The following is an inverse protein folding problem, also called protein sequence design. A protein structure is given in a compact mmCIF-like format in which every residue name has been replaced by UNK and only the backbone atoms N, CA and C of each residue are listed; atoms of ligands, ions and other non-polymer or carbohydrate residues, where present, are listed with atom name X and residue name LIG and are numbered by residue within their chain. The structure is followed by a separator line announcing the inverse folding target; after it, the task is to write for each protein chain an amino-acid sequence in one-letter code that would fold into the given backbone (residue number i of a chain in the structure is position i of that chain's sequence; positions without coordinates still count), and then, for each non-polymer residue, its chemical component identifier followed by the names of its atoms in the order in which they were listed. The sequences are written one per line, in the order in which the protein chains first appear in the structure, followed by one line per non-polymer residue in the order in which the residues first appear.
data_IF_411419597671
#
_entry.id   IF_411419597671
#
_cell.length_a   1.000
_cell.length_b   1.000
_cell.length_c   1.000
_cell.angle_alpha   90.00
_cell.angle_beta   90.00
_cell.angle_gamma   90.00
#
_symmetry.space_group_name_H-M   'P 1'
#
loop_
_entity.id
_entity.type
_entity.pdbx_description
1 polymer ?
#
# COMPACT_ATOMS: atom_id res chain seq x y z
N UNK A 1 14.33 8.29 -37.00
CA UNK A 1 13.87 8.94 -35.74
C UNK A 1 14.49 8.90 -34.76
N UNK A 2 14.95 10.39 -33.99
CA UNK A 2 16.26 11.06 -33.15
C UNK A 2 15.94 9.99 -32.07
N UNK A 3 16.85 9.06 -32.00
CA UNK A 3 17.23 8.10 -30.54
C UNK A 3 17.99 8.56 -29.54
N UNK A 4 18.27 9.99 -29.62
CA UNK A 4 18.77 10.65 -28.53
C UNK A 4 17.77 11.23 -27.58
N UNK A 5 16.09 11.03 -27.74
CA UNK A 5 14.60 11.56 -26.64
C UNK A 5 14.92 10.49 -26.55
N UNK A 6 14.88 8.90 -26.61
CA UNK A 6 14.28 8.05 -25.48
C UNK A 6 14.82 8.16 -24.08
N UNK A 7 13.33 7.55 -23.19
CA UNK A 7 13.63 8.17 -22.02
C UNK A 7 13.15 6.76 -21.53
N UNK A 8 13.12 6.18 -20.25
CA UNK A 8 12.49 5.49 -19.45
C UNK A 8 11.59 5.79 -18.43
N UNK A 9 10.31 5.29 -17.78
CA UNK A 9 9.75 5.71 -17.50
C UNK A 9 10.33 5.77 -15.92
N UNK A 10 10.20 6.95 -15.43
CA UNK A 10 10.00 7.03 -13.80
C UNK A 10 8.84 6.30 -13.18
N UNK A 11 8.35 5.42 -12.69
CA UNK A 11 7.36 5.07 -12.23
C UNK A 11 7.31 5.56 -10.64
N UNK A 12 5.93 5.62 -10.05
CA UNK A 12 5.79 5.79 -9.03
C UNK A 12 4.64 5.34 -8.21
N UNK A 13 4.40 4.93 -7.23
CA UNK A 13 3.36 3.95 -6.78
C UNK A 13 2.86 4.78 -5.65
N UNK A 14 1.38 5.51 -5.45
CA UNK A 14 0.71 6.33 -4.34
C UNK A 14 0.14 5.69 -3.16
N UNK A 15 0.20 5.19 -2.21
CA UNK A 15 -0.30 4.54 -1.48
C UNK A 15 -2.50 5.09 -1.22
N UNK A 16 -3.22 4.40 -0.99
CA UNK A 16 -4.63 5.22 -0.70
C UNK A 16 -4.85 6.22 0.37
N UNK A 17 -5.32 7.40 0.32
CA UNK A 17 -5.54 8.00 1.37
C UNK A 17 -6.40 7.51 2.55
N UNK A 18 -6.28 7.68 3.95
CA UNK A 18 -6.94 7.24 4.96
C UNK A 18 -8.15 7.56 4.78
N UNK A 19 -8.48 8.39 4.77
CA UNK A 19 -9.93 9.19 4.28
C UNK A 19 -10.65 8.34 3.50
N UNK A 20 -10.69 7.75 2.70
CA UNK A 20 -10.93 6.79 1.73
C UNK A 20 -11.18 5.55 2.01
N UNK A 21 -10.20 5.13 2.96
CA UNK A 21 -10.48 3.90 3.74
C UNK A 21 -11.17 3.66 4.75
N UNK A 22 -11.25 4.73 5.37
CA UNK A 22 -12.30 4.95 6.29
C UNK A 22 -13.39 4.95 5.85
N UNK A 23 -13.86 6.27 4.91
CA UNK A 23 -15.18 6.44 4.48
C UNK A 23 -15.96 5.61 3.64
N UNK A 24 -15.21 5.11 2.95
CA UNK A 24 -15.62 4.00 1.47
C UNK A 24 -15.13 2.65 2.16
N UNK A 25 -14.36 2.76 3.04
CA UNK A 25 -14.13 0.96 3.09
C UNK A 25 -13.49 0.39 1.89
N UNK A 26 -12.91 1.17 1.16
CA UNK A 26 -12.27 0.49 -0.01
C UNK A 26 -10.94 1.36 -0.37
N UNK A 27 -9.84 1.03 -0.51
CA UNK A 27 -8.48 1.43 -1.07
C UNK A 27 -7.96 1.34 -2.46
N UNK A 28 -7.54 2.78 -2.79
CA UNK A 28 -7.51 2.76 -4.64
C UNK A 28 -5.59 3.22 -4.09
N UNK A 29 -4.72 2.53 -4.92
CA UNK A 29 -3.36 2.80 -5.38
C UNK A 29 -3.78 3.23 -6.63
N UNK A 30 -2.38 4.23 -6.70
CA UNK A 30 -2.26 4.75 -8.03
C UNK A 30 -1.49 5.07 -8.39
N UNK A 31 -0.76 4.72 -9.47
CA UNK A 31 0.62 4.33 -9.87
C UNK A 31 0.77 5.36 -11.33
N UNK A 32 2.13 5.93 -11.15
CA UNK A 32 1.80 7.17 -12.47
C UNK A 32 3.72 6.64 -13.01
N UNK A 33 3.63 6.32 -14.42
CA UNK A 33 4.56 6.12 -15.11
C UNK A 33 4.61 7.71 -15.76
N UNK A 34 5.71 8.51 -15.73
CA UNK A 34 6.40 9.47 -16.27
C UNK A 34 7.68 9.71 -16.57
N UNK A 35 7.60 10.87 -17.57
CA UNK A 35 8.90 11.11 -18.82
C UNK A 35 9.49 10.24 -19.67
N UNK A 36 8.79 9.85 -19.87
CA UNK A 36 9.08 7.97 -20.74
C UNK A 36 8.75 8.51 -22.57
N UNK A 37 9.37 8.24 -23.13
CA UNK A 37 9.44 8.18 -24.66
C UNK A 37 10.57 7.44 -25.41
N UNK A 38 9.79 7.00 -26.37
CA UNK A 38 8.52 7.23 -27.05
C UNK A 38 7.24 6.68 -26.53
N UNK A 39 6.01 6.64 -26.76
CA UNK A 39 4.69 6.39 -25.54
C UNK A 39 4.49 5.04 -25.82
N UNK A 40 5.94 3.98 -26.24
CA UNK A 40 5.21 2.63 -26.18
C UNK A 40 5.48 2.03 -24.71
N UNK A 41 4.28 1.99 -23.85
CA UNK A 41 4.01 1.30 -22.61
C UNK A 41 3.09 0.16 -22.30
N UNK A 42 3.64 -0.50 -21.86
CA UNK A 42 2.47 -1.64 -20.86
C UNK A 42 2.84 -1.54 -19.16
N UNK A 43 1.67 -0.86 -18.76
CA UNK A 43 1.06 -1.13 -17.32
C UNK A 43 0.86 -2.44 -16.81
N UNK A 44 0.85 -3.26 -16.01
CA UNK A 44 0.27 -3.79 -15.25
C UNK A 44 0.54 -4.30 -13.63
N UNK A 45 -0.17 -4.81 -13.05
CA UNK A 45 -0.48 -4.62 -11.70
C UNK A 45 0.21 -5.67 -10.91
N UNK A 46 1.10 -6.17 -10.47
CA UNK A 46 1.05 -7.45 -9.40
C UNK A 46 0.63 -7.63 -7.80
N UNK A 47 -0.19 -8.38 -7.36
CA UNK A 47 -0.32 -8.32 -5.81
C UNK A 47 0.07 -9.88 -5.93
N UNK A 48 1.38 -9.75 -4.27
CA UNK A 48 2.11 -10.96 -4.24
C UNK A 48 2.42 -11.85 -5.43
N UNK A 49 2.98 -11.49 -6.35
CA UNK A 49 4.04 -12.07 -7.67
C UNK A 49 2.84 -12.25 -8.46
N UNK A 50 1.01 -12.39 -8.08
CA UNK A 50 0.59 -12.59 -9.23
C UNK A 50 -0.16 -11.59 -10.17
N UNK A 51 -0.28 -11.46 -11.13
CA UNK A 51 -0.74 -10.67 -12.41
C UNK A 51 -2.25 -10.53 -11.93
N UNK A 52 -2.68 -9.12 -11.35
CA UNK A 52 -4.21 -9.01 -11.22
C UNK A 52 -5.02 -8.18 -12.54
N UNK A 53 -6.14 -8.32 -12.98
CA UNK A 53 -7.16 -7.30 -13.60
C UNK A 53 -8.10 -7.19 -12.87
N UNK A 54 -8.92 -7.89 -11.87
CA UNK A 54 -10.09 -7.41 -11.13
C UNK A 54 -9.48 -5.79 -10.25
N UNK A 55 -10.15 -4.76 -10.70
CA UNK A 55 -10.37 -3.40 -9.84
C UNK A 55 -9.12 -2.49 -10.84
N UNK A 56 -8.77 -2.81 -11.50
CA UNK A 56 -7.64 -2.38 -12.31
C UNK A 56 -8.12 -1.32 -13.34
N UNK A 57 -8.14 -0.06 -13.37
CA UNK A 57 -8.19 0.81 -14.80
C UNK A 57 -7.08 1.47 -14.74
N UNK A 58 -6.95 1.38 -16.25
CA UNK A 58 -5.62 2.40 -16.95
C UNK A 58 -5.88 3.34 -17.49
N UNK A 59 -5.39 4.55 -18.18
CA UNK A 59 -5.63 5.06 -18.79
C UNK A 59 -5.58 4.93 -20.06
N UNK A 60 -6.62 4.99 -21.50
CA UNK A 60 -6.39 4.11 -22.60
C UNK A 60 -5.07 4.67 -23.01
N UNK A 61 -4.63 5.19 -23.44
CA UNK A 61 -3.48 6.13 -23.90
C UNK A 61 -2.62 6.80 -22.86
N UNK A 62 -1.20 6.99 -23.15
CA UNK A 62 0.34 7.81 -21.99
C UNK A 62 -0.54 9.53 -23.08
N UNK A 63 -1.07 10.20 -22.02
CA UNK A 63 -1.16 11.53 -22.31
C UNK A 63 0.43 12.22 -22.57
N UNK A 64 0.59 13.43 -23.14
CA UNK A 64 2.09 14.26 -22.98
C UNK A 64 1.56 15.04 -21.85
N UNK A 65 3.23 15.28 -21.44
CA UNK A 65 3.28 16.35 -20.58
C UNK A 65 3.63 17.71 -20.78
N UNK A 66 3.59 18.52 -19.71
CA UNK A 66 3.96 19.90 -19.86
C UNK A 66 5.16 20.56 -21.29
N UNK A 67 6.22 19.72 -21.16
CA UNK A 67 6.91 19.65 -21.66
C UNK A 67 6.85 19.40 -23.59
N UNK A 68 5.69 19.01 -23.89
CA UNK A 68 5.43 18.34 -25.06
C UNK A 68 6.36 17.39 -25.27
N UNK A 69 7.49 16.45 -25.04
CA UNK A 69 8.32 16.10 -25.47
C UNK A 69 7.97 14.58 -24.71
N UNK A 70 7.97 14.15 -23.67
CA UNK A 70 7.68 12.92 -23.08
C UNK A 70 6.34 12.82 -22.83
N UNK A 71 6.42 11.89 -22.18
CA UNK A 71 4.49 11.33 -21.92
C UNK A 71 4.63 10.57 -20.68
N UNK A 72 3.35 10.90 -19.76
CA UNK A 72 3.04 9.94 -18.86
C UNK A 72 1.75 9.11 -19.22
N UNK A 73 1.26 7.83 -18.08
CA UNK A 73 0.27 7.33 -18.27
C UNK A 73 -0.04 6.72 -16.62
N UNK A 74 -0.89 6.84 -16.07
CA UNK A 74 -1.65 6.35 -14.81
C UNK A 74 -2.47 5.37 -15.15
N UNK A 75 -2.63 4.63 -14.13
CA UNK A 75 -3.56 3.57 -13.47
C UNK A 75 -3.61 2.96 -12.22
N UNK A 76 -4.91 3.11 -11.86
CA UNK A 76 -5.56 2.79 -10.63
C UNK A 76 -5.80 1.21 -9.89
N UNK A 77 -5.64 1.12 -9.01
CA UNK A 77 -6.08 -0.46 -8.49
C UNK A 77 -6.61 -0.17 -7.61
N UNK A 78 -7.92 -0.86 -7.37
CA UNK A 78 -9.04 -0.43 -6.48
C UNK A 78 -8.89 -1.85 -5.67
N UNK A 79 -8.81 -2.27 -4.49
CA UNK A 79 -9.01 -2.96 -3.21
C UNK A 79 -10.02 -2.56 -2.16
N UNK A 80 -10.70 -3.64 -1.53
CA UNK A 80 -11.08 -3.84 0.20
C UNK A 80 -10.03 -2.64 0.71
N UNK A 81 -10.64 -2.48 1.92
CA UNK A 81 -10.16 -1.72 2.74
C UNK A 81 -9.32 -2.92 3.84
N UNK A 82 -9.80 -3.83 4.13
CA UNK A 82 -9.44 -5.13 4.59
C UNK A 82 -8.25 -6.01 3.56
N UNK A 83 -8.26 -5.86 2.32
CA UNK A 83 -7.31 -6.33 1.65
C UNK A 83 -5.77 -5.03 1.99
N UNK A 84 -6.25 -4.32 1.86
CA UNK A 84 -4.96 -3.04 1.87
C UNK A 84 -4.38 -3.55 3.32
N UNK A 85 -5.40 -3.52 4.12
CA UNK A 85 -4.90 -3.43 5.75
C UNK A 85 -3.68 -4.62 6.44
N UNK A 86 -3.68 -5.68 4.99
CA UNK A 86 -3.13 -6.72 5.49
C UNK A 86 -1.32 -6.77 5.08
N UNK A 87 -0.72 -6.67 6.26
CA UNK A 87 0.58 -5.84 6.04
C UNK A 87 1.38 -7.15 5.30
N UNK A 88 0.74 -8.37 5.15
CA UNK A 88 1.34 -9.39 4.14
C UNK A 88 1.46 -8.79 2.81
N UNK A 89 0.20 -8.33 2.50
CA UNK A 89 0.13 -8.06 0.63
C UNK A 89 1.28 -6.93 0.41
N UNK A 90 1.50 -7.46 -0.75
CA UNK A 90 2.21 -6.63 -1.24
C UNK A 90 1.95 -6.64 -2.74
N UNK A 91 2.13 -4.90 -2.87
CA UNK A 91 1.68 -4.49 -4.21
C UNK A 91 2.97 -3.90 -5.53
N UNK A 92 2.90 -4.00 -6.34
CA UNK A 92 4.14 -3.71 -7.47
C UNK A 92 3.32 -3.33 -8.73
N UNK A 93 3.68 -2.12 -9.28
CA UNK A 93 2.57 -1.79 -10.35
C UNK A 93 4.51 -1.58 -11.62
N UNK A 94 4.34 -2.81 -12.32
CA UNK A 94 5.29 -2.93 -13.30
C UNK A 94 4.83 -1.91 -14.83
N UNK A 95 6.11 -1.61 -15.51
CA UNK A 95 5.91 -0.58 -16.51
C UNK A 95 6.57 -1.26 -17.18
N UNK A 96 6.32 -1.57 -18.24
CA UNK A 96 7.08 -2.28 -19.64
C UNK A 96 7.70 -1.70 -20.40
N UNK A 97 8.71 -1.45 -20.50
CA UNK A 97 9.01 -0.19 -21.66
C UNK A 97 9.65 -0.27 -22.44
N UNK A 98 9.63 -0.27 -23.63
CA UNK A 98 9.78 -0.67 -25.17
C UNK A 98 10.82 0.16 -25.46
N UNK A 99 12.13 0.38 -24.97
CA UNK A 99 13.05 1.24 -25.72
C UNK A 99 14.20 0.93 -26.47
N UNK A 100 15.04 1.22 -26.69
CA UNK A 100 16.02 0.44 -28.07
C UNK A 100 16.25 -0.65 -27.45
N UNK A 101 17.20 -1.44 -28.60
CA UNK A 101 17.95 -2.38 -29.05
C UNK A 101 19.24 -2.51 -29.00
N UNK A 102 19.97 -4.15 -28.54
CA UNK A 102 21.27 -4.11 -28.52
C UNK A 102 21.82 -3.37 -30.08
N UNK A 103 20.94 -3.59 -30.43
CA UNK A 103 21.36 -3.64 -32.11
C UNK A 103 21.19 -2.09 -33.14
N UNK A 104 20.83 -1.04 -31.75
CA UNK A 104 20.38 0.34 -32.02
C UNK A 104 21.80 1.46 -32.10
N UNK A 105 21.52 1.95 -33.17
CA UNK A 105 23.39 3.20 -32.33
C UNK A 105 23.00 4.31 -32.07
N UNK A 106 23.64 3.64 -30.48
CA UNK A 106 23.53 5.01 -29.50
C UNK A 106 25.14 6.02 -29.38
N UNK A 107 24.84 7.42 -29.61
CA UNK A 107 26.02 8.13 -29.15
C UNK A 107 26.79 8.67 -27.82
N UNK A 108 25.65 8.47 -27.04
CA UNK A 108 26.28 8.58 -25.47
C UNK A 108 26.96 7.35 -24.88
N UNK A 109 26.92 7.44 -24.17
CA UNK A 109 27.67 6.24 -23.39
C UNK A 109 26.79 4.95 -22.99
N UNK A 110 27.43 3.91 -23.45
CA UNK A 110 27.01 2.86 -23.49
C UNK A 110 25.91 2.28 -22.55
N UNK A 111 26.57 2.58 -21.32
CA UNK A 111 25.92 2.56 -19.79
C UNK A 111 24.23 2.65 -19.73
N UNK A 112 24.27 4.13 -20.49
CA UNK A 112 23.01 4.75 -20.32
C UNK A 112 22.35 4.38 -21.08
N UNK A 113 22.18 3.66 -22.16
CA UNK A 113 21.44 3.46 -23.28
C UNK A 113 20.31 3.24 -22.66
N UNK A 114 19.23 3.62 -23.26
CA UNK A 114 17.71 3.34 -22.64
C UNK A 114 17.53 2.25 -23.62
N UNK A 115 16.99 0.95 -22.95
CA UNK A 115 17.03 -0.44 -23.81
C UNK A 115 15.77 -0.63 -23.34
N UNK A 116 15.39 -1.84 -23.84
CA UNK A 116 13.90 -2.00 -23.53
C UNK A 116 14.35 -2.59 -21.98
N UNK A 117 13.15 -2.55 -20.68
CA UNK A 117 12.93 -3.15 -19.53
C UNK A 117 12.11 -2.55 -18.98
N UNK A 118 11.88 -3.39 -18.12
CA UNK A 118 10.71 -3.62 -16.57
C UNK A 118 10.99 -2.33 -15.59
N UNK A 119 10.39 -1.55 -15.49
CA UNK A 119 10.56 -0.71 -14.68
C UNK A 119 9.18 -0.94 -13.34
N UNK A 120 9.71 -0.93 -12.39
CA UNK A 120 8.71 -0.97 -11.00
C UNK A 120 8.53 -0.45 -9.72
N UNK A 121 7.05 0.67 -9.32
CA UNK A 121 7.12 0.73 -8.26
C UNK A 121 6.45 -0.52 -7.14
N UNK A 122 6.65 -0.61 -5.91
CA UNK A 122 5.89 -1.41 -4.65
C UNK A 122 5.14 -0.49 -3.36
N UNK A 123 4.74 -1.39 -2.76
CA UNK A 123 4.04 -0.66 -1.79
C UNK A 123 3.47 -1.94 -1.13
N UNK A 124 3.60 -2.12 0.16
CA UNK A 124 2.85 -3.06 1.16
C UNK A 124 1.78 -2.67 2.31
N UNK A 125 1.13 -3.55 1.99
CA UNK A 125 -0.47 -3.39 2.75
C UNK A 125 0.19 -2.60 3.96
N UNK A 126 -1.01 -1.58 4.37
CA UNK A 126 -0.72 -0.91 5.64
C UNK A 126 -1.32 -1.82 6.84
N UNK A 127 -0.87 -1.89 8.41
CA UNK A 127 -1.30 -2.22 9.51
C UNK A 127 -2.00 -1.22 10.28
N UNK A 128 -2.11 -0.04 9.47
CA UNK A 128 -3.00 1.28 10.28
C UNK A 128 -4.90 0.74 10.53
N UNK A 129 -4.50 -0.48 11.59
CA UNK A 129 -5.84 -0.49 12.73
C UNK A 129 -5.59 -1.62 13.61
N UNK A 130 -5.11 -2.30 13.13
CA UNK A 130 -4.63 -3.84 13.63
C UNK A 130 -4.18 -3.25 15.19
N UNK A 131 -3.26 -2.53 14.96
CA UNK A 131 -2.35 -2.16 16.25
C UNK A 131 -3.21 -0.98 17.29
N UNK A 132 -3.61 -0.27 16.51
CA UNK A 132 -4.60 0.90 17.38
C UNK A 132 -6.24 -0.42 18.17
N UNK A 133 -6.72 -0.94 17.56
CA UNK A 133 -7.65 -2.27 17.69
C UNK A 133 -6.99 -3.38 19.02
N UNK A 134 -5.72 -3.60 18.82
CA UNK A 134 -5.28 -4.62 19.86
C UNK A 134 -5.00 -3.82 21.11
N UNK A 135 -4.21 -2.69 20.90
CA UNK A 135 -3.90 -1.74 21.86
C UNK A 135 -4.90 -1.42 22.81
N UNK A 136 -5.85 -0.82 22.26
CA UNK A 136 -7.33 -0.85 22.75
C UNK A 136 -7.85 -1.94 23.53
N UNK A 137 -8.00 -3.32 22.96
CA UNK A 137 -8.90 -4.56 23.43
C UNK A 137 -7.78 -4.73 24.96
N UNK A 138 -6.52 -4.96 24.59
CA UNK A 138 -5.65 -4.59 25.92
C UNK A 138 -6.05 -3.97 27.41
N UNK A 139 -6.19 -2.77 26.84
CA UNK A 139 -6.00 -1.59 27.83
C UNK A 139 -7.66 -1.83 28.55
N UNK A 140 -8.90 -2.34 27.97
CA UNK A 140 -9.70 -2.78 28.23
C UNK A 140 -9.94 -3.78 29.11
N UNK A 141 -9.30 -4.78 28.71
CA UNK A 141 -9.03 -6.16 29.23
C UNK A 141 -8.21 -5.92 30.77
N UNK A 142 -7.00 -4.76 30.51
CA UNK A 142 -6.88 -5.12 31.52
C UNK A 142 -7.61 -3.88 33.31
N UNK A 143 -8.35 -3.02 32.15
CA UNK A 143 -9.12 -2.51 33.66
C UNK A 143 -9.69 -3.40 33.73
N UNK A 144 -10.48 -4.43 33.11
CA UNK A 144 -11.83 -5.25 33.79
C UNK A 144 -11.11 -6.41 34.70
N UNK A 145 -9.46 -6.94 34.49
CA UNK A 145 -9.00 -7.46 35.08
C UNK A 145 -8.56 -6.72 36.88
N UNK A 146 -8.48 -5.80 36.56
CA UNK A 146 -8.28 -4.30 37.58
C UNK A 146 -9.62 -4.50 38.26
N UNK A 147 -10.92 -4.27 37.98
CA UNK A 147 -12.10 -3.76 38.12
C UNK A 147 -12.47 -5.45 39.17
N UNK A 148 -11.88 -6.77 38.09
CA UNK A 148 -12.42 -7.88 39.05
C UNK A 148 -11.89 -7.86 40.43
N UNK A 149 -10.25 -7.85 40.13
CA UNK A 149 -9.67 -8.32 41.38
C UNK A 149 -9.87 -7.16 42.28
N UNK A 150 -10.58 -5.87 42.32
CA UNK A 150 -10.91 -4.89 43.71
C UNK A 150 -12.47 -5.38 43.81
N UNK A 151 -12.75 -5.82 42.96
CA UNK A 151 -14.23 -7.08 43.63
C UNK A 151 -14.07 -8.02 44.79
N UNK A 152 -13.02 -8.62 43.83
CA UNK A 152 -12.75 -9.98 45.02
C UNK A 152 -12.08 -9.94 46.16
N UNK A 153 -11.72 -8.31 46.12
CA UNK A 153 -10.64 -7.77 47.71
C UNK A 153 -11.99 -7.57 48.89
N UNK A 154 -12.98 -6.78 47.79
CA UNK A 154 -13.85 -6.07 48.71
C UNK A 154 -14.61 -7.25 49.25
N UNK A 155 -15.11 -8.57 48.57
CA UNK A 155 -15.85 -8.98 49.23
C UNK A 155 -15.39 -10.08 50.14
N UNK A 156 -13.94 -10.47 49.87
CA UNK A 156 -13.26 -11.45 50.68
C UNK A 156 -13.30 -10.79 52.34
N UNK A 157 -12.47 -8.94 52.33
CA UNK A 157 -12.78 -8.37 53.37
C UNK A 157 -13.96 -8.29 54.28
N UNK A 158 -15.33 -8.09 53.06
CA UNK A 158 -16.86 -8.32 53.81
C UNK A 158 -16.95 -9.75 54.63
N UNK A 159 -16.68 -10.61 54.07
CA UNK A 159 -16.91 -12.02 54.39
C UNK A 159 -16.16 -12.25 55.93
N UNK A 160 -14.84 -11.48 55.98
CA UNK A 160 -13.90 -11.76 57.22
C UNK A 160 -14.74 -10.68 58.43
N UNK A 161 -15.15 -9.87 57.60
CA UNK A 161 -15.83 -8.94 58.73
C UNK A 161 -16.92 -9.40 59.11
N UNK A 162 -17.89 -10.46 58.74
CA UNK A 162 -18.78 -10.25 59.05
C UNK A 162 -18.53 -12.15 59.88
N UNK A 163 -17.66 -12.54 59.64
CA UNK A 163 -17.51 -14.20 60.22
C UNK A 163 -16.37 -13.26 61.79
N UNK A 164 -16.45 -12.16 61.81
CA UNK A 164 -15.57 -11.71 62.80
C UNK A 164 -16.45 -11.57 64.16
N UNK A 165 -17.46 -10.76 63.16
CA UNK A 165 -18.30 -10.22 64.18
C UNK A 165 -19.52 -11.22 64.43
N UNK A 166 -19.29 -12.09 63.95
CA UNK A 166 -20.49 -13.66 64.30
C UNK A 166 -20.04 -14.40 65.15
N UNK A 167 -18.23 -14.28 65.42
CA UNK A 167 -17.57 -15.15 66.51
C UNK A 167 -17.27 -14.23 67.83
N UNK A 168 -17.72 -13.04 67.55
CA UNK A 168 -17.64 -12.33 69.16
C UNK A 168 -19.45 -11.91 69.34
N UNK A 169 -20.10 -12.60 68.50
CA UNK A 169 -21.52 -12.24 69.44
C UNK A 169 -21.89 -13.28 69.89
#
# INVERSE_FOLDING_TARGET
EDLSKVSPPKVTLFEPSEAEVVDKQMATLVCLARGFFPDHVELSWLVNGKKVHSGVSTDPQPSKESNNITYCLSSRLRVSATFWHNPRNHFRCQVQFYGLTDEDEWNGEPSLKPVTQIVSAEAWGNAASYHQGVLSATILYEILLGKATLYAVLVSALVLMAMAKKKNS
#
